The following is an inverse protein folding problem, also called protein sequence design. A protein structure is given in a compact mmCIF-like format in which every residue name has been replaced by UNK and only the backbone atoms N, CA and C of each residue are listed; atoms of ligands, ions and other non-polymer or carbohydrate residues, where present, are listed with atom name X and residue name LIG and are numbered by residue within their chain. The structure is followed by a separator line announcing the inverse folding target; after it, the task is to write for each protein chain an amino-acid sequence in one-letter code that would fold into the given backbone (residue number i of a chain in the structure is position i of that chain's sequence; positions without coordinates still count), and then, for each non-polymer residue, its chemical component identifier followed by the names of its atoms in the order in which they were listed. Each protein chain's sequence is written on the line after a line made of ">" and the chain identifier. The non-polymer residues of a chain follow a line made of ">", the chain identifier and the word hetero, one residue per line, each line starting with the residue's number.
data_IF_475780451676
#
_entry.id   IF_475780451676
#
_cell.length_a   1.000
_cell.length_b   1.000
_cell.length_c   1.000
_cell.angle_alpha   90.00
_cell.angle_beta   90.00
_cell.angle_gamma   90.00
#
_symmetry.space_group_name_H-M   'P 1'
#
loop_
_entity.id
_entity.type
_entity.pdbx_description
1 polymer ?
#
# COMPACT_ATOMS: atom_id res chain seq x y z
N UNK A 1 -22.19 -7.90 5.64
CA UNK A 1 -22.51 -5.83 5.15
C UNK A 1 -24.02 -5.85 4.37
N UNK A 2 -24.84 -5.39 4.82
CA UNK A 2 -26.16 -4.92 3.81
C UNK A 2 -25.99 -3.49 3.93
N UNK A 3 -25.98 -2.41 2.84
CA UNK A 3 -26.04 -1.31 2.77
C UNK A 3 -26.81 -1.11 1.79
N UNK A 4 -27.58 0.49 1.80
CA UNK A 4 -28.34 1.44 0.34
C UNK A 4 -27.09 2.09 -0.08
N UNK A 5 -26.45 2.57 0.66
CA UNK A 5 -25.22 3.37 -0.07
C UNK A 5 -23.37 3.03 0.37
N UNK A 6 -22.50 3.06 0.13
CA UNK A 6 -21.12 2.79 0.47
C UNK A 6 -20.78 4.14 0.99
N UNK A 7 -20.06 3.99 1.99
CA UNK A 7 -19.22 5.12 2.78
C UNK A 7 -18.12 4.88 2.44
N UNK A 8 -17.16 6.03 1.97
CA UNK A 8 -15.99 6.24 1.38
C UNK A 8 -15.31 5.83 2.70
N UNK A 9 -14.15 4.98 2.84
CA UNK A 9 -12.96 5.61 4.21
C UNK A 9 -11.82 5.78 3.94
N UNK A 10 -11.31 6.40 4.31
CA UNK A 10 -9.87 7.06 4.27
C UNK A 10 -8.75 7.58 5.32
N UNK A 11 -8.89 6.48 6.24
CA UNK A 11 -7.98 6.41 7.06
C UNK A 11 -7.27 4.44 6.95
N UNK A 12 -6.34 4.39 7.33
CA UNK A 12 -5.76 3.19 7.38
C UNK A 12 -5.69 2.33 9.00
N UNK A 13 -6.69 3.30 9.85
CA UNK A 13 -6.84 3.18 11.23
C UNK A 13 -8.87 2.95 11.45
N UNK A 14 -8.88 2.32 12.11
CA UNK A 14 -10.51 2.74 12.67
C UNK A 14 -10.73 3.71 13.54
N UNK A 15 -12.23 3.92 14.25
CA UNK A 15 -12.53 5.01 14.86
C UNK A 15 -11.94 4.88 16.14
N UNK A 16 -10.97 3.60 16.51
CA UNK A 16 -10.97 3.14 17.91
C UNK A 16 -9.58 3.41 18.13
N UNK A 17 -8.78 4.13 16.92
CA UNK A 17 -7.12 4.02 16.42
C UNK A 17 -6.57 2.29 16.15
N UNK A 18 -7.31 1.72 16.03
CA UNK A 18 -6.85 0.08 15.74
C UNK A 18 -6.35 -0.18 14.09
N UNK A 19 -5.14 -0.67 14.06
CA UNK A 19 -4.33 -0.99 12.59
C UNK A 19 -5.66 -1.57 11.48
N UNK A 20 -5.98 -0.88 10.61
CA UNK A 20 -6.53 -1.95 10.02
C UNK A 20 -5.81 -2.65 8.75
N UNK A 21 -6.08 -3.77 8.54
CA UNK A 21 -5.24 -4.92 7.37
C UNK A 21 -6.01 -5.00 6.11
N UNK A 22 -5.29 -4.45 5.31
CA UNK A 22 -5.24 -4.66 3.65
C UNK A 22 -5.76 -6.50 3.55
N UNK A 23 -6.59 -6.46 2.93
CA UNK A 23 -7.42 -7.96 2.58
C UNK A 23 -7.57 -7.53 1.13
N UNK A 24 -7.21 -8.83 0.09
CA UNK A 24 -8.40 -8.88 -0.82
C UNK A 24 -8.74 -10.39 -1.53
N UNK A 25 -9.54 -11.00 -0.15
CA UNK A 25 -10.15 -12.14 -0.09
C UNK A 25 -11.49 -12.11 -0.75
N UNK A 26 -12.06 -13.14 -0.91
CA UNK A 26 -13.46 -13.16 -1.07
C UNK A 26 -14.40 -12.67 -0.30
N UNK A 27 -15.03 -11.44 -0.62
CA UNK A 27 -16.16 -11.39 0.39
C UNK A 27 -17.60 -10.99 -0.42
N UNK A 28 -18.55 -11.54 0.10
CA UNK A 28 -20.35 -10.59 -0.50
C UNK A 28 -20.03 -9.79 0.40
N UNK A 29 -20.81 -8.57 -0.15
CA UNK A 29 -21.52 -7.30 0.35
C UNK A 29 -22.81 -7.45 -0.49
N UNK A 30 -23.93 -6.67 -0.19
CA UNK A 30 -25.44 -5.97 -0.50
C UNK A 30 -25.45 -4.84 -0.83
N UNK A 31 -25.56 -3.96 -1.49
CA UNK A 31 -25.05 -2.88 -2.05
C UNK A 31 -26.65 -2.39 -2.58
N UNK A 32 -27.56 -1.60 -2.44
CA UNK A 32 -28.41 -1.23 -3.04
C UNK A 32 -29.39 -2.30 -3.80
N UNK A 33 -29.88 -3.54 -2.92
CA UNK A 33 -30.30 -4.47 -3.47
C UNK A 33 -29.38 -5.60 -4.36
N UNK A 34 -28.42 -4.76 -4.78
CA UNK A 34 -27.25 -6.17 -5.25
C UNK A 34 -26.97 -6.54 -4.40
N UNK A 35 -26.28 -8.18 -4.78
CA UNK A 35 -25.24 -8.95 -4.21
C UNK A 35 -24.15 -9.01 -4.63
N UNK A 36 -23.47 -8.21 -4.33
CA UNK A 36 -22.10 -8.01 -4.59
C UNK A 36 -20.61 -8.85 -4.35
N UNK A 37 -19.84 -9.77 -5.34
CA UNK A 37 -18.68 -10.17 -4.77
C UNK A 37 -17.78 -10.08 -5.24
N UNK A 38 -17.07 -8.91 -3.88
CA UNK A 38 -15.27 -8.90 -4.04
C UNK A 38 -14.93 -9.93 -4.27
N UNK A 39 -14.08 -10.14 -5.71
CA UNK A 39 -13.16 -10.73 -5.67
C UNK A 39 -12.16 -10.80 -6.26
N UNK A 40 -11.18 -10.37 -5.22
CA UNK A 40 -9.30 -9.72 -5.26
C UNK A 40 -9.79 -8.46 -5.83
N UNK A 41 -10.81 -7.57 -4.81
CA UNK A 41 -11.13 -6.21 -4.77
C UNK A 41 -10.58 -5.93 -3.22
N UNK A 42 -9.59 -5.15 -3.18
CA UNK A 42 -9.27 -4.67 -1.79
C UNK A 42 -9.94 -4.29 -0.81
N UNK A 43 -10.19 -4.35 0.22
CA UNK A 43 -10.91 -3.70 1.25
C UNK A 43 -10.07 -3.43 2.55
N UNK A 44 -10.18 -2.99 3.68
CA UNK A 44 -9.83 -2.75 5.14
C UNK A 44 -10.90 -3.06 5.81
N UNK A 45 -10.21 -4.13 6.94
CA UNK A 45 -10.93 -5.28 7.45
C UNK A 45 -9.69 -4.72 9.70
N UNK A 46 -10.79 -4.40 10.11
CA UNK A 46 -10.42 -4.57 11.48
C UNK A 46 -10.23 -5.96 11.83
N UNK A 47 -9.12 -6.47 12.69
CA UNK A 47 -8.54 -7.68 12.96
C UNK A 47 -8.99 -8.40 14.33
N UNK A 48 -9.32 -7.20 15.39
CA UNK A 48 -10.15 -7.50 16.37
C UNK A 48 -11.63 -7.92 15.83
N UNK A 49 -12.70 -6.88 15.56
CA UNK A 49 -14.05 -7.04 15.34
C UNK A 49 -14.41 -7.82 13.74
N UNK A 50 -13.69 -7.67 12.99
CA UNK A 50 -14.31 -8.28 11.61
C UNK A 50 -14.44 -7.51 10.63
N UNK A 51 -14.96 -5.70 11.15
CA UNK A 51 -15.29 -4.78 10.70
C UNK A 51 -14.92 -4.88 9.30
N UNK A 52 -15.55 -4.48 8.30
CA UNK A 52 -15.19 -4.29 6.77
C UNK A 52 -15.17 -2.23 6.28
N UNK A 53 -13.96 -1.91 6.36
CA UNK A 53 -14.13 -0.73 5.70
C UNK A 53 -13.43 -0.64 4.25
N UNK A 54 -14.55 -0.08 3.38
CA UNK A 54 -14.14 0.17 1.84
C UNK A 54 -14.04 1.48 1.50
N UNK A 55 -12.55 1.62 1.06
CA UNK A 55 -11.77 2.71 0.74
C UNK A 55 -12.66 3.36 -0.51
N UNK A 56 -12.03 4.65 -0.30
CA UNK A 56 -12.43 5.70 -1.66
C UNK A 56 -12.28 4.97 -3.31
N UNK A 57 -11.14 4.17 -3.93
CA UNK A 57 -11.17 3.74 -4.84
C UNK A 57 -11.86 2.18 -5.02
N UNK A 58 -12.23 1.38 -4.06
CA UNK A 58 -13.00 0.40 -3.97
C UNK A 58 -14.95 0.56 -4.32
N UNK A 59 -14.54 1.99 -3.27
CA UNK A 59 -16.58 2.35 -2.84
C UNK A 59 -16.93 2.23 -4.89
N UNK A 60 -16.05 3.41 -5.68
CA UNK A 60 -16.05 3.69 -6.88
C UNK A 60 -15.86 2.63 -8.05
N UNK A 61 -15.13 1.64 -7.72
CA UNK A 61 -15.17 1.05 -8.28
C UNK A 61 -17.04 -0.11 -8.21
N UNK A 62 -16.91 -0.03 -6.89
CA UNK A 62 -18.48 -0.77 -6.63
C UNK A 62 -19.45 -0.28 -7.15
N UNK A 63 -19.74 0.98 -6.88
CA UNK A 63 -20.72 1.83 -7.07
C UNK A 63 -20.91 1.79 -9.36
N UNK A 64 -20.08 1.49 -9.92
CA UNK A 64 -19.46 1.35 -11.40
C UNK A 64 -20.11 0.43 -11.71
N UNK A 65 -19.59 -0.64 -10.79
CA UNK A 65 -20.74 -2.55 -11.50
C UNK A 65 -21.83 -2.33 -10.73
N UNK A 66 -22.51 -1.63 -9.69
CA UNK A 66 -23.67 -1.93 -9.50
C UNK A 66 -24.43 -1.15 -9.73
N UNK A 67 -24.01 -0.11 -10.73
CA UNK A 67 -24.86 0.69 -11.34
C UNK A 67 -25.06 -0.73 -12.99
N UNK A 68 -24.10 -0.48 -13.55
CA UNK A 68 -23.75 -1.84 -14.82
C UNK A 68 -24.54 -2.78 -14.10
N UNK A 69 -25.02 -3.48 -12.99
CA UNK A 69 -26.12 -4.63 -13.41
C UNK A 69 -27.15 -4.03 -12.88
N UNK A 70 -27.55 -2.78 -12.64
CA UNK A 70 -28.74 -2.43 -12.43
C UNK A 70 -29.53 -2.20 -13.85
N UNK A 71 -28.90 -1.80 -14.45
CA UNK A 71 -28.87 -1.09 -16.50
C UNK A 71 -29.16 -2.65 -17.00
N UNK A 72 -28.57 -3.54 -16.54
CA UNK A 72 -28.89 -5.04 -16.98
C UNK A 72 -29.72 -5.68 -16.41
N UNK A 73 -30.63 -5.22 -15.70
CA UNK A 73 -31.57 -6.10 -14.62
C UNK A 73 -31.02 -7.58 -13.81
N UNK A 74 -29.69 -7.34 -13.42
CA UNK A 74 -29.18 -8.19 -12.47
C UNK A 74 -29.16 -7.85 -11.28
N UNK A 75 -29.21 -9.07 -10.55
CA UNK A 75 -29.39 -9.54 -8.88
C UNK A 75 -28.20 -9.48 -8.44
N UNK A 76 -26.96 -9.51 -8.88
CA UNK A 76 -25.91 -9.35 -8.86
C UNK A 76 -24.29 -9.05 -9.79
N UNK A 77 -23.64 -8.66 -8.69
CA UNK A 77 -22.26 -8.19 -9.68
C UNK A 77 -20.79 -8.71 -8.97
N UNK A 78 -20.27 -9.18 -9.99
CA UNK A 78 -18.40 -10.03 -9.17
C UNK A 78 -17.59 -9.00 -10.03
N UNK A 79 -16.63 -8.38 -8.98
CA UNK A 79 -15.72 -7.51 -8.92
C UNK A 79 -14.68 -8.44 -9.33
N UNK A 80 -13.46 -7.99 -9.77
CA UNK A 80 -11.89 -8.66 -9.81
C UNK A 80 -11.11 -8.12 -10.37
N UNK A 81 -10.48 -6.95 -9.91
CA UNK A 81 -9.78 -6.21 -10.34
C UNK A 81 -8.09 -5.50 -9.79
N UNK A 82 -8.20 -6.41 -8.98
CA UNK A 82 -6.75 -6.47 -8.33
C UNK A 82 -5.68 -6.97 -9.80
N UNK A 83 -5.79 -7.61 -10.35
CA UNK A 83 -5.17 -8.27 -11.48
C UNK A 83 -4.82 -6.98 -12.38
N UNK A 84 -5.65 -5.92 -12.35
CA UNK A 84 -4.92 -4.55 -13.04
C UNK A 84 -4.46 -3.69 -12.46
N UNK A 85 -4.81 -4.14 -11.46
CA UNK A 85 -3.14 -2.94 -10.61
C UNK A 85 -2.09 -3.67 -10.30
N UNK A 86 -2.19 -5.38 -10.67
CA UNK A 86 -0.57 -5.59 -10.60
C UNK A 86 0.23 -5.76 -11.95
N UNK A 87 -1.01 -5.15 -13.05
CA UNK A 87 -0.61 -5.46 -14.53
C UNK A 87 0.72 -4.20 -15.37
N UNK A 88 0.38 -3.04 -14.38
CA UNK A 88 0.26 -1.83 -14.44
C UNK A 88 1.87 -1.44 -13.92
N UNK A 89 2.83 -1.13 -14.47
CA UNK A 89 4.09 -0.46 -14.03
C UNK A 89 3.30 1.62 -13.61
N UNK A 90 3.86 1.64 -12.55
CA UNK A 90 3.81 3.25 -12.03
C UNK A 90 4.26 3.91 -12.76
N UNK A 91 4.18 4.73 -12.93
CA UNK A 91 4.75 6.10 -13.85
C UNK A 91 6.30 6.40 -13.16
N UNK A 92 6.41 6.21 -11.94
CA UNK A 92 7.67 6.34 -10.99
C UNK A 92 9.13 5.30 -11.35
N UNK A 93 8.39 3.59 -11.46
CA UNK A 93 8.69 2.39 -11.39
C UNK A 93 9.34 2.10 -12.88
N UNK A 94 8.90 2.93 -13.79
CA UNK A 94 9.28 2.64 -14.85
C UNK A 94 10.42 2.42 -15.22
N UNK A 95 11.36 1.33 -15.71
CA UNK A 95 12.59 0.77 -16.04
C UNK A 95 13.28 0.37 -14.95
N UNK A 96 12.71 0.38 -13.68
CA UNK A 96 12.87 -0.63 -12.64
C UNK A 96 12.75 -1.82 -12.60
N UNK A 97 13.08 -3.14 -11.46
CA UNK A 97 12.96 -4.19 -11.61
C UNK A 97 12.30 -4.60 -10.37
N UNK A 98 11.74 -3.79 -9.30
CA UNK A 98 10.89 -3.67 -8.11
C UNK A 98 9.59 -4.73 -8.28
N UNK A 99 9.88 -5.28 -7.26
CA UNK A 99 8.26 -6.02 -7.01
C UNK A 99 7.28 -5.65 -6.17
N UNK A 100 6.60 -4.38 -6.59
CA UNK A 100 5.69 -3.57 -5.44
C UNK A 100 4.13 -4.18 -6.11
N UNK A 101 3.07 -3.46 -5.04
CA UNK A 101 2.17 -3.83 -5.38
C UNK A 101 1.01 -2.35 -5.68
N UNK A 102 0.84 -2.22 -7.04
CA UNK A 102 0.30 -1.02 -7.27
C UNK A 102 -1.05 -0.82 -6.45
N UNK A 103 -1.89 -1.89 -6.14
CA UNK A 103 -2.93 -2.03 -5.20
C UNK A 103 -2.65 -1.19 -3.92
N UNK A 104 -1.31 -1.24 -2.93
CA UNK A 104 -1.34 -0.69 -1.91
C UNK A 104 -1.08 0.83 -2.24
N UNK A 105 -0.85 1.05 -3.35
CA UNK A 105 -0.36 2.96 -3.78
C UNK A 105 -1.57 3.20 -3.90
N UNK A 106 -2.85 2.34 -4.34
CA UNK A 106 -4.14 2.81 -4.73
C UNK A 106 -4.76 2.99 -3.61
N UNK A 107 -5.29 1.57 -2.77
CA UNK A 107 -6.18 1.42 -1.82
C UNK A 107 -5.78 1.83 -0.69
N UNK A 108 -4.51 1.70 -0.16
CA UNK A 108 -3.89 2.25 1.43
C UNK A 108 -3.73 3.55 1.10
N UNK A 109 -4.82 4.24 2.34
CA UNK A 109 -5.09 5.78 2.19
C UNK A 109 -4.14 6.54 2.44
N UNK A 110 -3.54 7.48 2.01
CA UNK A 110 -2.99 8.80 2.55
C UNK A 110 -1.81 8.46 1.25
N UNK A 111 -1.47 7.44 0.14
CA UNK A 111 -0.34 7.33 -0.61
C UNK A 111 -0.33 7.82 -1.87
N UNK A 112 -1.85 7.90 -2.26
CA UNK A 112 -2.40 8.51 -3.52
C UNK A 112 -2.14 10.40 -3.05
N UNK A 113 -1.31 11.23 -3.63
CA UNK A 113 -0.61 12.58 -3.55
C UNK A 113 -1.07 13.52 -4.79
N UNK A 114 -1.38 12.81 -5.74
CA UNK A 114 -1.56 13.80 -6.78
C UNK A 114 -2.18 12.82 -7.92
N UNK A 115 -2.81 13.81 -8.59
CA UNK A 115 -4.19 12.96 -10.04
C UNK A 115 -3.61 13.68 -11.52
N UNK A 116 -3.21 12.71 -12.47
CA UNK A 116 -3.04 11.55 -12.21
C UNK A 116 -1.75 11.15 -11.34
N UNK A 117 -1.39 9.52 -10.47
CA UNK A 117 -0.57 9.39 -9.81
C UNK A 117 0.77 8.86 -10.22
N UNK A 118 1.36 9.95 -9.93
CA UNK A 118 3.29 8.65 -10.35
C UNK A 118 3.21 7.70 -9.40
N UNK A 119 3.06 7.20 -7.99
CA UNK A 119 3.15 6.23 -7.64
C UNK A 119 4.10 6.31 -6.58
N UNK A 120 4.46 7.80 -6.30
CA UNK A 120 5.85 8.01 -5.49
C UNK A 120 5.81 7.28 -4.07
N UNK A 121 4.80 7.34 -3.54
CA UNK A 121 4.56 6.49 -2.12
C UNK A 121 4.16 4.83 -2.18
N UNK A 122 4.79 4.64 -3.17
CA UNK A 122 4.50 2.79 -3.15
C UNK A 122 5.42 1.81 -2.47
N UNK A 123 4.24 1.54 -1.49
CA UNK A 123 6.08 0.49 -0.58
C UNK A 123 6.31 -0.21 -0.96
N UNK A 124 7.97 -0.35 -1.04
CA UNK A 124 8.80 -1.95 -2.07
C UNK A 124 8.98 -2.35 -0.69
N UNK A 125 9.05 -3.78 -0.40
CA UNK A 125 9.43 -4.34 0.47
C UNK A 125 10.99 -4.78 0.57
N UNK A 126 11.47 -4.76 1.60
CA UNK A 126 12.94 -5.96 1.86
C UNK A 126 13.54 -6.87 2.69
N UNK A 127 13.58 -7.96 2.74
CA UNK A 127 14.24 -8.54 3.66
C UNK A 127 15.17 -8.07 4.68
N UNK A 128 14.91 -8.02 6.13
CA UNK A 128 15.79 -7.03 7.10
C UNK A 128 17.04 -6.87 7.03
N UNK A 129 18.04 -8.03 6.38
CA UNK A 129 19.42 -8.20 5.98
C UNK A 129 19.59 -6.96 4.65
N UNK A 130 18.82 -6.21 3.84
CA UNK A 130 19.09 -5.02 3.00
C UNK A 130 19.74 -3.66 4.14
N UNK A 131 19.43 -3.24 5.01
CA UNK A 131 20.33 -2.28 6.50
C UNK A 131 21.37 -3.24 6.59
N UNK A 132 21.88 -4.13 6.33
CA UNK A 132 23.12 -4.65 7.03
C UNK A 132 24.45 -3.72 5.59
N UNK A 133 24.39 -3.53 5.05
CA UNK A 133 25.16 -2.84 4.08
C UNK A 133 24.99 -1.16 4.46
N UNK A 134 23.74 -0.69 4.72
CA UNK A 134 23.59 1.10 5.25
C UNK A 134 24.15 1.20 6.63
N UNK A 135 24.31 -0.10 7.59
CA UNK A 135 25.33 0.35 8.64
C UNK A 135 26.32 0.15 9.45
N UNK A 136 27.19 -0.84 8.10
CA UNK A 136 28.07 -1.04 7.75
C UNK A 136 29.26 -0.55 6.46
N UNK A 137 28.48 -0.49 5.55
CA UNK A 137 29.19 -0.20 4.42
C UNK A 137 29.87 1.08 4.89
N UNK A 138 31.50 1.32 4.06
CA UNK A 138 31.74 2.77 4.02
C UNK A 138 30.94 3.30 3.07
N UNK A 139 30.87 5.16 3.60
CA UNK A 139 29.88 5.66 3.40
C UNK A 139 28.54 5.91 2.86
N UNK A 140 28.11 4.74 3.73
CA UNK A 140 26.18 4.60 4.28
C UNK A 140 26.19 4.48 5.40
N UNK A 141 24.96 5.41 5.97
CA UNK A 141 24.63 5.82 7.96
C UNK A 141 23.26 5.00 7.61
N UNK A 142 22.75 4.81 9.28
CA UNK A 142 21.47 4.57 9.45
C UNK A 142 21.20 5.35 10.84
N UNK A 143 19.88 5.91 10.64
CA UNK A 143 19.74 6.27 11.74
C UNK A 143 18.22 5.96 12.09
N UNK A 144 18.08 5.31 13.26
CA UNK A 144 16.53 4.99 13.94
C UNK A 144 16.05 5.76 14.89
N UNK A 145 14.70 6.48 14.16
CA UNK A 145 14.19 7.27 14.93
C UNK A 145 13.72 6.74 16.23
N UNK A 146 12.62 5.52 15.80
CA UNK A 146 12.09 4.43 16.46
C UNK A 146 12.51 3.20 16.26
N UNK A 147 12.04 1.86 16.96
CA UNK A 147 11.88 0.49 16.40
C UNK A 147 11.19 0.46 14.79
N UNK A 148 10.77 0.81 14.41
CA UNK A 148 9.91 0.89 13.11
C UNK A 148 10.04 1.89 12.12
N UNK A 149 10.87 2.81 12.67
CA UNK A 149 10.99 4.10 11.63
C UNK A 149 12.42 4.83 11.78
N UNK A 150 13.14 4.85 10.61
CA UNK A 150 14.53 5.57 10.37
C UNK A 150 14.90 6.28 9.07
N UNK A 151 16.07 7.10 8.92
CA UNK A 151 16.75 7.30 7.86
C UNK A 151 18.00 6.50 7.39
N UNK A 152 18.21 6.24 5.99
CA UNK A 152 19.45 6.13 5.34
C UNK A 152 19.87 7.05 4.78
N UNK A 153 21.11 7.49 5.01
CA UNK A 153 22.43 8.52 4.20
C UNK A 153 23.25 7.35 3.65
N UNK A 154 22.93 8.02 1.91
CA UNK A 154 25.00 7.73 1.42
C UNK A 154 25.62 9.21 1.18
N UNK A 155 26.77 8.72 0.95
CA UNK A 155 28.01 9.90 1.04
C UNK A 155 27.79 10.96 0.19
N UNK A 156 26.75 10.17 -0.88
CA UNK A 156 26.96 11.43 -2.24
C UNK A 156 25.49 12.25 -2.33
N UNK A 157 25.09 12.37 -0.65
CA UNK A 157 24.50 13.30 -0.35
C UNK A 157 23.01 12.60 -0.56
N UNK A 158 22.49 11.88 -1.00
CA UNK A 158 21.10 10.90 -1.18
C UNK A 158 20.61 10.59 0.48
N UNK A 159 19.68 10.38 0.53
CA UNK A 159 19.24 9.62 2.03
C UNK A 159 17.41 9.55 2.09
N UNK A 160 16.94 8.73 1.95
CA UNK A 160 15.80 8.42 2.13
C UNK A 160 15.04 7.77 3.90
N UNK A 161 13.98 7.92 4.39
CA UNK A 161 13.26 7.22 5.35
C UNK A 161 13.13 5.69 5.00
N UNK A 162 12.77 4.90 6.05
CA UNK A 162 13.08 3.34 5.54
C UNK A 162 12.19 3.27 6.99
N UNK A 163 10.85 2.54 7.32
CA UNK A 163 10.07 1.16 8.10
C UNK A 163 10.48 0.06 7.99
N UNK A 164 10.18 -0.22 9.12
CA UNK A 164 10.24 -1.54 9.32
C UNK A 164 8.50 -2.09 10.19
N UNK A 165 8.22 -3.06 9.07
CA UNK A 165 6.55 -3.56 9.10
C UNK A 165 6.62 -5.11 10.19
N UNK A 166 5.41 -5.08 10.88
CA UNK A 166 5.23 -6.32 11.77
C UNK A 166 5.96 -7.47 11.69
N UNK A 167 6.14 -8.13 10.36
CA UNK A 167 6.53 -9.10 10.20
C UNK A 167 8.51 -8.96 10.17
N UNK A 168 8.50 -7.73 10.06
CA UNK A 168 9.99 -7.43 10.43
C UNK A 168 11.07 -7.23 9.26
N UNK A 169 10.01 -7.31 8.03
CA UNK A 169 10.21 -6.59 6.69
C UNK A 169 10.39 -5.14 6.37
N UNK A 170 11.68 -4.66 5.79
CA UNK A 170 11.69 -3.43 5.47
C UNK A 170 10.93 -2.39 4.58
N UNK A 171 10.63 -1.30 4.76
CA UNK A 171 9.67 -0.79 3.72
C UNK A 171 10.41 0.26 3.46
N UNK A 172 10.39 0.52 1.73
CA UNK A 172 10.97 2.23 1.78
C UNK A 172 9.78 2.38 0.34
N UNK A 173 10.15 3.87 0.59
CA UNK A 173 9.03 4.52 -1.02
C UNK A 173 9.76 3.92 -2.42
N UNK A 174 9.18 3.52 -2.95
CA UNK A 174 9.88 3.48 -4.79
C UNK A 174 10.14 4.89 -5.12
N UNK A 175 9.95 6.34 -5.23
CA UNK A 175 9.93 7.17 -5.66
C UNK A 175 11.30 7.64 -4.76
N UNK A 176 11.95 7.48 -3.43
CA UNK A 176 13.12 7.33 -3.13
C UNK A 176 13.73 6.55 -3.71
N UNK A 177 13.59 5.12 -4.38
CA UNK A 177 14.83 4.53 -4.91
C UNK A 177 15.16 4.75 -6.36
N UNK A 178 14.17 5.23 -6.96
CA UNK A 178 14.28 5.29 -8.42
C UNK A 178 15.38 5.93 -9.03
N UNK A 179 15.70 6.96 -8.03
CA UNK A 179 16.99 7.73 -8.58
C UNK A 179 18.26 7.56 -8.07
N UNK A 180 18.58 6.07 -7.23
CA UNK A 180 19.67 5.78 -6.68
C UNK A 180 20.47 5.23 -8.12
N UNK A 181 21.34 5.42 -7.96
CA UNK A 181 22.48 4.58 -8.81
C UNK A 181 22.44 3.32 -9.21
N UNK A 182 23.04 2.73 -10.61
CA UNK A 182 22.67 1.79 -10.99
C UNK A 182 23.31 0.36 -9.83
N UNK A 183 24.29 0.99 -8.90
CA UNK A 183 24.70 -0.17 -7.99
C UNK A 183 24.35 -0.06 -6.94
N UNK A 184 23.64 0.12 -6.47
CA UNK A 184 22.58 0.56 -5.41
C UNK A 184 21.39 -0.01 -5.94
N UNK A 185 20.84 0.29 -7.15
CA UNK A 185 19.45 -0.28 -7.62
C UNK A 185 19.98 -1.70 -7.72
N UNK A 186 20.61 -2.62 -8.21
CA UNK A 186 21.36 -3.85 -8.14
C UNK A 186 21.25 -4.54 -6.91
N UNK A 187 22.27 -4.27 -6.05
CA UNK A 187 21.65 -4.53 -4.40
C UNK A 187 20.43 -4.68 -4.12
N UNK A 188 19.48 -3.42 -3.77
CA UNK A 188 18.37 -3.79 -3.71
C UNK A 188 17.30 -4.16 -4.53
N UNK A 189 17.28 -4.64 -5.38
CA UNK A 189 16.78 -6.07 -6.42
C UNK A 189 16.92 -7.23 -5.48
N UNK A 190 18.54 -7.06 -5.26
CA UNK A 190 18.56 -8.49 -4.26
C UNK A 190 17.87 -8.63 -3.36
N UNK A 191 17.39 -7.71 -2.80
CA UNK A 191 17.10 -7.89 -1.36
C UNK A 191 14.94 -7.46 -1.06
N UNK A 192 14.88 -7.03 -2.24
CA UNK A 192 13.63 -7.13 -2.83
C UNK A 192 12.54 -7.98 -2.43
N UNK A 193 11.28 -8.12 -1.94
CA UNK A 193 10.58 -9.24 -1.31
C UNK A 193 9.11 -8.72 -2.42
N UNK A 194 8.70 -9.90 -2.26
CA UNK A 194 6.93 -9.94 -2.67
C UNK A 194 6.07 -8.52 -1.69
N UNK A 195 4.94 -7.65 -2.40
CA UNK A 195 4.67 -6.86 -1.20
C UNK A 195 4.18 -7.71 -0.27
N UNK A 196 4.06 -7.00 0.81
CA UNK A 196 3.57 -7.53 2.14
C UNK A 196 2.31 -6.85 2.27
N UNK A 197 2.00 -6.22 1.76
CA UNK A 197 0.27 -5.26 2.54
C UNK A 197 0.06 -5.41 3.60
N UNK A 198 1.72 -4.68 4.41
CA UNK A 198 1.86 -4.23 5.69
C UNK A 198 2.04 -3.08 5.99
N UNK A 199 2.07 -2.07 5.96
CA UNK A 199 2.75 -0.54 6.08
C UNK A 199 2.50 -0.09 7.97
N UNK A 200 1.45 -0.42 8.77
CA UNK A 200 2.15 -0.17 9.86
C UNK A 200 2.94 -0.27 10.17
N UNK A 201 3.02 1.21 10.94
CA UNK A 201 4.21 1.50 11.48
C UNK A 201 4.80 2.85 11.75
N UNK A 202 5.68 3.48 12.63
CA UNK A 202 6.00 4.39 12.87
C UNK A 202 6.81 5.21 11.62
N UNK A 203 6.78 4.56 10.40
CA UNK A 203 7.21 5.23 9.29
C UNK A 203 6.21 5.80 8.70
N UNK A 204 4.76 4.57 8.92
CA UNK A 204 3.73 5.85 8.29
C UNK A 204 2.75 6.95 8.86
N UNK A 205 2.40 6.64 10.17
CA UNK A 205 2.59 7.48 10.97
C UNK A 205 3.26 9.15 10.44
N UNK A 206 4.73 8.74 10.79
CA UNK A 206 5.47 9.67 10.42
C UNK A 206 5.29 10.64 8.95
N UNK A 207 5.32 9.59 7.69
CA UNK A 207 5.56 10.00 6.55
C UNK A 207 4.46 10.09 6.06
N UNK A 208 3.16 9.58 6.29
CA UNK A 208 2.05 9.87 6.14
C UNK A 208 0.81 11.03 6.74
N UNK A 209 0.92 10.29 8.26
CA UNK A 209 0.37 11.02 8.99
C UNK A 209 0.54 11.95 9.82
N UNK A 210 1.88 12.27 9.52
CA UNK A 210 2.51 13.53 10.13
C UNK A 210 2.76 13.43 11.57
N UNK A 211 2.43 12.71 12.10
CA UNK A 211 3.06 12.18 13.62
C UNK A 211 3.87 12.90 14.09
N UNK A 212 4.82 13.48 15.17
CA UNK A 212 5.96 13.62 15.33
C UNK A 212 6.09 12.96 16.71
N UNK A 213 7.47 12.13 16.10
CA UNK A 213 7.93 10.47 16.98
C UNK A 213 8.99 10.40 17.36
#
# INVERSE_FOLDING_TARGET
>A
MRVEQLKAFDSYFDDDGTPLQFCVDRKTIHVAGIRVVLNKLPYLKNPNTGEIHITTPAVNIINSYVSEAKGKQLDHAEINQMGRFERGELPVGRGTQFRYSAAEHFFIPGLVRNIPSDGYLTPVYFNRNVLTKYQYGEGYGIQSRTESFGSISISTGCGFPFGVNRAGNVVMWLGDLVGLDARELHYLYSENIDPQYDLHSDFYDSQILNKWI
#
